data_IF_326160552818
#
_entry.id   IF_326160552818
#
_cell.length_a   1.000
_cell.length_b   1.000
_cell.length_c   1.000
_cell.angle_alpha   90.00
_cell.angle_beta   90.00
_cell.angle_gamma   90.00
#
_symmetry.space_group_name_H-M   'P 1'
#
loop_
_entity.id
_entity.type
_entity.pdbx_description
1 polymer ?
#
# COMPACT_ATOMS: atom_id res chain seq x y z
N UNK A 1 15.90 1.19 -11.61
CA UNK A 1 14.25 0.21 -11.42
C UNK A 1 14.01 0.19 -10.31
N UNK A 2 12.68 0.69 -10.04
CA UNK A 2 12.30 0.18 -8.61
C UNK A 2 12.19 -0.93 -7.36
N UNK A 3 12.42 -2.10 -8.52
CA UNK A 3 12.95 -3.52 -7.85
C UNK A 3 14.37 -2.83 -6.96
N UNK A 4 15.11 -2.46 -7.54
CA UNK A 4 16.58 -2.26 -6.71
C UNK A 4 15.82 -0.81 -5.31
N UNK A 5 15.03 -0.15 -5.39
CA UNK A 5 14.63 0.51 -4.23
C UNK A 5 14.41 -0.71 -3.58
N UNK A 6 12.71 -0.77 -3.52
CA UNK A 6 12.19 -2.28 -2.68
C UNK A 6 13.18 -2.87 -1.99
N UNK A 7 14.51 -3.28 -2.72
CA UNK A 7 15.93 -4.49 -2.11
C UNK A 7 16.40 -3.58 -1.23
N UNK A 8 16.46 -2.45 -1.41
CA UNK A 8 17.66 -1.75 -1.16
C UNK A 8 16.80 -1.21 1.09
N UNK A 9 15.38 -0.77 0.68
CA UNK A 9 14.77 -0.01 1.96
C UNK A 9 14.39 -1.26 2.11
N UNK A 10 13.75 -2.46 2.28
CA UNK A 10 12.75 -3.38 2.60
C UNK A 10 13.32 -3.89 3.90
N UNK A 11 12.84 -4.04 5.09
CA UNK A 11 13.22 -4.38 6.67
C UNK A 11 13.29 -5.93 6.45
N UNK A 12 13.70 -6.50 5.31
CA UNK A 12 13.10 -7.84 5.45
C UNK A 12 13.59 -9.14 5.91
N UNK A 13 15.26 -8.62 6.93
CA UNK A 13 15.64 -8.97 7.98
C UNK A 13 14.39 -9.16 9.64
N UNK A 14 13.97 -8.37 9.77
CA UNK A 14 12.68 -8.27 10.31
C UNK A 14 10.94 -8.56 9.99
N UNK A 15 11.08 -9.05 9.18
CA UNK A 15 9.73 -9.92 8.71
C UNK A 15 8.83 -9.22 7.62
N UNK A 16 9.24 -7.77 7.49
CA UNK A 16 8.72 -7.30 5.46
C UNK A 16 8.71 -8.44 4.99
N UNK A 17 7.39 -8.35 4.02
CA UNK A 17 7.42 -9.11 2.73
C UNK A 17 6.99 -8.62 1.42
N UNK A 18 7.55 -7.22 1.21
CA UNK A 18 7.49 -6.14 0.16
C UNK A 18 6.73 -7.40 -1.55
N UNK A 19 5.31 -6.87 -1.76
CA UNK A 19 5.18 -7.39 -3.36
C UNK A 19 4.98 -5.93 -3.78
N UNK A 20 5.57 -5.61 -4.93
CA UNK A 20 5.34 -5.06 -5.96
C UNK A 20 4.57 -5.59 -7.70
N UNK A 21 3.70 -5.07 -7.85
CA UNK A 21 2.95 -4.97 -9.20
C UNK A 21 2.81 -4.40 -9.90
N UNK A 22 2.85 -4.25 -11.32
CA UNK A 22 2.80 -3.54 -12.23
C UNK A 22 1.45 -3.81 -13.34
N UNK A 23 0.60 -3.37 -13.24
CA UNK A 23 -0.40 -3.49 -14.20
C UNK A 23 -0.43 -2.11 -15.26
N UNK A 24 -0.26 -2.65 -16.54
CA UNK A 24 -0.42 -1.80 -17.64
C UNK A 24 -1.75 -1.87 -18.79
N UNK A 25 -2.86 -0.77 -18.42
CA UNK A 25 -3.80 -1.06 -19.60
C UNK A 25 -4.53 0.32 -18.67
N UNK A 26 -5.71 0.66 -19.90
CA UNK A 26 -6.49 1.79 -19.77
C UNK A 26 -7.85 1.76 -18.94
N UNK A 27 -7.56 0.47 -18.42
CA UNK A 27 -8.83 -0.03 -17.60
C UNK A 27 -8.88 -0.48 -16.95
N UNK A 28 -9.25 -0.75 -15.43
CA UNK A 28 -9.18 -2.08 -14.38
C UNK A 28 -10.08 -3.19 -14.78
N UNK A 29 -9.21 -4.56 -15.18
CA UNK A 29 -10.38 -5.52 -15.37
C UNK A 29 -11.23 -5.78 -14.22
N UNK A 30 -12.35 -6.54 -14.36
CA UNK A 30 -13.43 -6.62 -12.84
C UNK A 30 -12.62 -7.15 -12.18
N UNK A 31 -11.84 -8.80 -12.72
CA UNK A 31 -11.01 -9.21 -12.08
C UNK A 31 -10.07 -8.93 -10.74
N UNK A 32 -9.55 -8.44 -10.88
CA UNK A 32 -8.93 -7.02 -9.96
C UNK A 32 -10.26 -5.93 -9.14
N UNK A 33 -10.96 -5.61 -9.16
CA UNK A 33 -11.88 -5.50 -8.67
C UNK A 33 -12.45 -6.37 -8.06
N UNK A 34 -13.04 -7.59 -8.02
CA UNK A 34 -13.56 -8.16 -7.15
C UNK A 34 -12.15 -8.86 -6.46
N UNK A 35 -10.96 -9.04 -6.62
CA UNK A 35 -9.61 -9.69 -5.83
C UNK A 35 -9.29 -8.20 -4.89
N UNK A 36 -9.96 -7.09 -5.05
CA UNK A 36 -9.67 -5.91 -3.97
C UNK A 36 -10.93 -5.52 -2.95
N UNK A 37 -11.75 -5.71 -3.07
CA UNK A 37 -13.00 -5.91 -2.39
C UNK A 37 -13.08 -7.44 -2.08
N UNK A 38 -12.35 -8.30 -2.03
CA UNK A 38 -12.10 -9.87 -1.33
C UNK A 38 -10.98 -9.76 -0.61
N UNK A 39 -9.66 -8.37 -0.22
CA UNK A 39 -8.98 -8.38 0.40
C UNK A 39 -8.98 -7.24 1.14
N UNK A 40 -9.87 -6.07 0.62
CA UNK A 40 -10.63 -5.38 1.85
C UNK A 40 -11.61 -6.09 3.43
N UNK A 41 -12.49 -7.01 3.13
CA UNK A 41 -13.05 -7.92 4.16
C UNK A 41 -12.89 -9.22 4.38
N UNK A 42 -12.11 -9.98 3.70
CA UNK A 42 -11.85 -11.46 3.72
C UNK A 42 -10.42 -11.79 3.87
N UNK A 43 -9.60 -12.87 4.68
CA UNK A 43 -8.78 -13.25 4.42
C UNK A 43 -8.31 -14.23 3.06
N UNK A 44 -7.43 -13.62 2.03
CA UNK A 44 -6.91 -14.01 1.14
C UNK A 44 -5.50 -14.38 1.38
N UNK A 45 -5.44 -15.77 1.04
CA UNK A 45 -4.08 -16.54 1.19
C UNK A 45 -3.32 -16.34 -0.22
N UNK A 46 -1.61 -15.73 0.82
CA UNK A 46 -0.65 -15.60 0.10
C UNK A 46 -0.83 -16.55 -1.56
N UNK A 47 -1.04 -17.95 -1.42
CA UNK A 47 -1.42 -18.78 -2.80
C UNK A 47 -1.97 -18.27 -3.71
N UNK A 48 -3.34 -17.64 -3.26
CA UNK A 48 -4.49 -17.13 -4.42
C UNK A 48 -3.73 -15.88 -4.67
N UNK A 49 -2.98 -14.85 -4.50
CA UNK A 49 -2.01 -14.41 -4.57
C UNK A 49 -1.13 -14.31 -6.04
N UNK A 50 -0.51 -14.65 -5.45
CA UNK A 50 0.64 -15.75 -6.54
C UNK A 50 0.14 -16.50 -7.32
N UNK A 51 -0.86 -16.99 -7.63
CA UNK A 51 -1.90 -17.86 -8.97
C UNK A 51 -2.32 -16.76 -9.85
N UNK A 52 -3.22 -15.64 -8.94
CA UNK A 52 -3.37 -14.74 -9.73
C UNK A 52 -2.43 -13.20 -10.64
N UNK A 53 -0.90 -13.13 -9.93
CA UNK A 53 -0.26 -12.77 -10.60
C UNK A 53 0.51 -13.07 -11.90
N UNK A 54 0.35 -14.40 -12.10
CA UNK A 54 0.97 -15.88 -12.62
C UNK A 54 -0.34 -15.91 -14.04
N UNK A 55 -1.44 -15.37 -13.85
CA UNK A 55 -2.08 -15.94 -14.74
C UNK A 55 -1.40 -14.88 -16.01
N UNK A 56 -1.69 -15.50 -17.41
CA UNK A 56 -1.52 -14.58 -18.44
C UNK A 56 -2.07 -13.78 -18.71
N UNK A 57 -3.57 -14.11 -18.50
CA UNK A 57 -4.59 -13.17 -19.24
C UNK A 57 -5.07 -11.76 -18.42
N UNK A 58 -4.11 -11.53 -17.31
CA UNK A 58 -3.50 -10.43 -16.82
C UNK A 58 -2.59 -9.48 -17.18
N UNK A 59 -1.68 -10.28 -17.71
CA UNK A 59 -0.83 -9.42 -18.27
C UNK A 59 0.34 -8.32 -17.13
N UNK A 60 0.63 -9.20 -16.28
CA UNK A 60 1.12 -8.29 -15.09
C UNK A 60 2.83 -8.41 -14.65
N UNK A 61 3.18 -7.85 -14.97
CA UNK A 61 4.76 -7.99 -14.07
C UNK A 61 4.47 -7.85 -12.49
N UNK A 62 5.40 -8.25 -12.21
CA UNK A 62 5.25 -8.27 -10.32
C UNK A 62 6.72 -8.94 -9.69
N UNK A 63 6.86 -8.80 -8.90
CA UNK A 63 8.46 -8.81 -8.20
C UNK A 63 7.99 -8.85 -6.32
N UNK A 64 8.71 -9.87 -5.68
CA UNK A 64 8.35 -9.82 -4.33
C UNK A 64 9.45 -10.21 -3.35
N UNK A 65 9.78 -9.85 -2.45
CA UNK A 65 11.08 -9.92 -1.50
C UNK A 65 9.71 -11.38 -0.41
N UNK A 66 10.69 -11.95 0.51
CA UNK A 66 10.32 -13.30 1.42
C UNK A 66 9.27 -14.12 0.44
N UNK A 67 8.19 -14.39 1.36
CA UNK A 67 7.01 -15.44 1.31
C UNK A 67 5.53 -14.63 0.18
N UNK A 68 6.11 -13.74 0.00
CA UNK A 68 4.99 -13.24 -1.27
C UNK A 68 3.77 -12.65 -0.52
N UNK A 69 3.45 -12.83 0.61
CA UNK A 69 2.48 -11.90 1.31
C UNK A 69 2.01 -10.45 0.80
N UNK A 70 2.74 -9.78 0.43
CA UNK A 70 2.62 -8.48 0.00
C UNK A 70 2.01 -8.21 -1.62
N UNK A 71 2.20 -9.16 -2.22
CA UNK A 71 1.53 -9.43 -3.56
C UNK A 71 -0.34 -9.25 -3.21
N UNK A 72 -0.79 -9.37 -1.86
CA UNK A 72 -2.02 -9.63 -1.34
C UNK A 72 -2.39 -8.03 -1.71
N UNK A 73 -2.02 -7.41 -0.86
CA UNK A 73 -2.07 -5.97 -0.91
C UNK A 73 -1.59 -5.17 -2.13
N UNK A 74 -0.86 -5.19 -2.84
CA UNK A 74 -0.60 -4.85 -4.49
C UNK A 74 -1.15 -5.43 -5.32
N UNK A 75 -1.71 -6.30 -5.20
CA UNK A 75 -2.91 -6.17 -6.32
C UNK A 75 -4.31 -5.63 -5.70
N UNK A 76 -5.13 -5.57 -4.12
CA UNK A 76 -5.73 -5.01 -4.02
C UNK A 76 -5.86 -3.62 -4.01
N UNK A 77 -4.75 -2.92 -4.10
CA UNK A 77 -4.61 -1.37 -4.25
C UNK A 77 -4.57 -1.13 -5.82
N UNK A 78 -4.46 -2.14 -6.51
CA UNK A 78 -4.71 -1.64 -8.19
C UNK A 78 -6.52 -1.77 -8.98
N UNK A 79 -6.48 -2.90 -7.98
CA UNK A 79 -8.38 -2.99 -8.45
C UNK A 79 -8.99 -2.27 -7.13
N UNK A 80 -8.80 -1.02 -6.43
CA UNK A 80 -9.46 -0.44 -5.76
C UNK A 80 -10.10 0.86 -6.51
N UNK A 81 -11.54 0.56 -6.19
CA UNK A 81 -12.47 1.73 -6.74
C UNK A 81 -12.46 2.97 -5.60
N UNK A 82 -12.16 4.03 -6.15
CA UNK A 82 -11.78 5.15 -5.12
C UNK A 82 -13.13 6.20 -5.15
N UNK A 83 -14.12 6.10 -6.31
CA UNK A 83 -14.84 6.44 -7.34
C UNK A 83 -15.85 7.32 -6.20
N UNK A 84 -16.46 6.37 -4.81
CA UNK A 84 -17.69 6.56 -3.80
C UNK A 84 -17.23 7.64 -2.88
N UNK A 85 -16.31 7.22 -2.01
CA UNK A 85 -16.01 7.57 -0.74
C UNK A 85 -14.45 7.60 -0.52
N UNK A 86 -13.74 9.07 -0.28
CA UNK A 86 -12.41 8.60 0.40
C UNK A 86 -12.13 9.73 1.09
N UNK A 87 -10.89 9.70 1.96
CA UNK A 87 -10.38 10.76 2.74
C UNK A 87 -9.17 11.10 2.11
N UNK A 88 -8.19 12.08 2.57
CA UNK A 88 -7.08 12.89 2.39
C UNK A 88 -5.94 12.65 3.52
N UNK A 89 -5.01 11.85 3.46
CA UNK A 89 -4.14 11.62 4.06
C UNK A 89 -2.79 12.77 3.74
N UNK A 90 -1.84 13.84 4.62
CA UNK A 90 -0.71 14.07 4.43
C UNK A 90 0.33 13.76 5.41
N UNK A 91 1.13 12.83 4.56
CA UNK A 91 2.06 12.40 5.38
C UNK A 91 2.90 12.72 5.51
N UNK A 92 4.22 13.35 6.29
CA UNK A 92 5.52 13.91 6.91
C UNK A 92 6.11 12.92 7.01
N UNK A 93 7.41 12.92 6.16
CA UNK A 93 8.28 11.73 6.62
C UNK A 93 9.69 12.69 7.52
N UNK A 94 10.31 11.73 7.86
CA UNK A 94 11.57 12.55 9.38
C UNK A 94 12.95 12.07 8.47
N UNK A 95 13.58 12.90 9.03
CA UNK A 95 15.03 12.63 8.52
C UNK A 95 15.56 11.21 8.98
N UNK A 96 16.49 10.73 8.41
CA UNK A 96 17.15 9.08 8.75
C UNK A 96 17.47 9.09 10.39
N UNK A 97 18.52 10.54 10.56
CA UNK A 97 19.03 10.85 11.47
C UNK A 97 18.31 10.58 12.85
N UNK A 98 16.81 11.18 12.94
CA UNK A 98 15.70 11.12 13.74
C UNK A 98 14.93 9.66 13.93
N UNK A 99 15.72 8.84 13.13
CA UNK A 99 14.57 7.27 13.55
C UNK A 99 15.03 6.79 14.74
N UNK A 100 13.80 6.49 15.70
CA UNK A 100 13.81 5.92 16.88
C UNK A 100 14.40 6.93 18.03
N UNK A 101 14.30 8.47 17.93
CA UNK A 101 14.12 9.16 18.55
C UNK A 101 12.93 9.26 18.77
N UNK A 102 12.37 10.61 20.38
CA UNK A 102 11.30 10.73 20.46
C UNK A 102 10.76 12.17 19.51
N UNK A 103 9.78 11.72 19.11
CA UNK A 103 9.31 12.79 18.49
C UNK A 103 8.92 14.13 19.02
N UNK A 104 9.15 15.46 18.12
CA UNK A 104 9.07 16.68 18.65
C UNK A 104 8.20 17.16 17.82
N UNK A 105 7.15 17.20 18.88
CA UNK A 105 5.46 17.73 18.00
C UNK A 105 4.98 18.85 19.40
N UNK A 106 4.81 19.92 19.12
CA UNK A 106 3.69 20.66 19.62
C UNK A 106 2.55 20.63 19.97
N UNK A 107 2.16 19.85 21.13
CA UNK A 107 0.78 19.49 21.52
C UNK A 107 -0.34 20.72 21.00
N UNK A 108 -0.06 22.41 21.01
CA UNK A 108 -0.74 23.04 21.72
C UNK A 108 -1.37 23.08 19.97
N UNK A 109 -0.40 22.69 19.05
CA UNK A 109 0.05 23.59 17.71
C UNK A 109 -1.15 22.41 16.61
N UNK A 110 -1.31 21.23 17.31
CA UNK A 110 -2.00 20.51 16.57
C UNK A 110 -3.50 20.65 17.20
N UNK A 111 -3.61 20.79 18.68
CA UNK A 111 -4.92 20.98 18.88
C UNK A 111 -5.72 21.84 18.06
N UNK A 112 -5.00 23.19 18.37
CA UNK A 112 -5.08 24.68 17.40
C UNK A 112 -5.60 24.15 15.91
N UNK A 113 -4.77 23.31 15.06
CA UNK A 113 -5.00 22.93 14.09
C UNK A 113 -6.11 22.36 14.04
N UNK A 114 -6.92 21.44 14.69
CA UNK A 114 -8.12 20.68 14.69
C UNK A 114 -9.22 21.00 15.22
N UNK A 115 -8.75 22.49 15.52
CA UNK A 115 -9.95 23.41 16.13
C UNK A 115 -10.50 24.35 15.19
N UNK A 116 -9.21 24.41 14.31
CA UNK A 116 -9.53 25.69 13.16
C UNK A 116 -10.08 25.17 11.67
N UNK A 117 -9.64 23.44 11.49
CA UNK A 117 -9.97 22.90 10.47
C UNK A 117 -10.65 22.02 10.22
N UNK A 118 -11.00 21.43 11.61
CA UNK A 118 -12.61 20.78 11.66
C UNK A 118 -13.82 21.47 10.87
N UNK A 119 -14.45 20.88 9.91
CA UNK A 119 -14.41 19.32 10.00
C UNK A 119 -13.68 18.65 8.77
N UNK A 120 -12.83 19.77 7.90
CA UNK A 120 -12.01 19.25 6.49
C UNK A 120 -10.33 18.51 7.19
N UNK A 121 -10.34 18.65 8.07
CA UNK A 121 -9.26 17.93 8.92
C UNK A 121 -9.78 17.12 10.22
N UNK A 122 -9.90 15.87 9.85
CA UNK A 122 -10.72 14.51 11.02
C UNK A 122 -9.31 13.61 11.23
#
# INVERSE_FOLDING_TARGET
>A
MITKFVTEYSDTKNGANPGLVFFEGDNIPETFRKFSQLALWQLISRTKAKSFVRRKEHNLEHFSLGNGQGLVGAIGVIGYDFFEDHTLELLSYRKESMFGKKRRIRTESVKKMQEQTFPFTY
#
